data_IF_156991790917
#
_entry.id   IF_156991790917
#
_cell.length_a   1.000
_cell.length_b   1.000
_cell.length_c   1.000
_cell.angle_alpha   90.00
_cell.angle_beta   90.00
_cell.angle_gamma   90.00
#
_symmetry.space_group_name_H-M   'P 1'
#
loop_
_entity.id
_entity.type
_entity.pdbx_description
1 polymer ?
#
# COMPACT_ATOMS: atom_id res chain seq x y z
N UNK A 1 -3.36 -29.59 -10.32
CA UNK A 1 -2.53 -28.54 -9.66
C UNK A 1 -3.08 -27.52 -8.54
N UNK A 2 -2.68 -27.39 -7.49
CA UNK A 2 -3.37 -25.99 -6.52
C UNK A 2 -2.02 -25.20 -6.19
N UNK A 3 -2.02 -23.80 -6.44
CA UNK A 3 -1.32 -22.60 -6.24
C UNK A 3 -1.45 -21.67 -5.34
N UNK A 4 -0.80 -21.43 -4.46
CA UNK A 4 -1.43 -20.83 -3.43
C UNK A 4 -0.03 -19.30 -3.36
N UNK A 5 -0.47 -18.41 -3.68
CA UNK A 5 0.58 -16.99 -3.39
C UNK A 5 -0.19 -16.32 -2.88
N UNK A 6 0.57 -15.10 -1.84
CA UNK A 6 0.50 -14.17 -0.66
C UNK A 6 1.01 -12.74 -1.21
N UNK A 7 -0.07 -11.90 -0.50
CA UNK A 7 0.80 -10.84 -0.80
C UNK A 7 0.56 -9.74 0.42
N UNK A 8 1.10 -8.73 0.88
CA UNK A 8 1.80 -8.08 2.54
C UNK A 8 0.83 -6.60 2.28
N UNK A 9 0.15 -6.27 3.06
CA UNK A 9 -0.01 -4.60 3.21
C UNK A 9 1.14 -3.65 3.51
N UNK A 10 0.83 -2.67 3.27
CA UNK A 10 2.17 -1.91 3.06
C UNK A 10 2.01 -0.55 4.19
N UNK A 11 3.28 -0.32 4.52
CA UNK A 11 3.52 1.12 5.39
C UNK A 11 4.24 1.81 4.15
N UNK A 12 4.08 3.53 4.17
CA UNK A 12 4.54 4.60 3.77
C UNK A 12 5.03 4.57 4.91
N UNK A 13 6.41 4.46 4.78
CA UNK A 13 7.43 5.20 6.28
C UNK A 13 7.55 6.47 6.39
N UNK A 14 8.13 6.97 5.01
CA UNK A 14 8.20 8.70 4.89
C UNK A 14 8.04 8.92 3.47
N UNK A 15 8.23 9.99 2.92
CA UNK A 15 7.82 10.50 1.73
C UNK A 15 6.24 10.79 0.94
N UNK A 16 6.20 9.40 1.34
CA UNK A 16 4.48 10.19 0.65
C UNK A 16 3.78 11.17 1.53
N UNK A 17 2.96 11.68 0.18
CA UNK A 17 2.44 11.26 -1.13
C UNK A 17 3.29 11.95 -2.35
N UNK A 18 4.51 11.91 -1.92
CA UNK A 18 5.03 12.44 -3.07
C UNK A 18 5.56 11.88 -4.30
N UNK A 19 5.14 10.10 -3.87
CA UNK A 19 5.59 9.00 -5.23
C UNK A 19 4.57 9.26 -5.84
N UNK A 20 3.18 10.16 -6.32
CA UNK A 20 2.60 10.05 -7.35
C UNK A 20 3.02 11.80 -8.01
N UNK A 21 3.95 12.25 -7.72
CA UNK A 21 4.27 13.43 -8.10
C UNK A 21 5.51 13.40 -8.31
N UNK A 22 6.64 12.55 -9.32
CA UNK A 22 8.36 12.79 -8.97
C UNK A 22 8.54 12.61 -8.03
N UNK A 23 8.15 11.84 -7.06
CA UNK A 23 9.20 12.52 -5.57
C UNK A 23 9.62 10.99 -5.39
N UNK A 24 10.22 10.96 -4.04
CA UNK A 24 10.56 10.12 -3.53
C UNK A 24 10.25 9.34 -2.03
N UNK A 25 9.95 7.64 -1.62
CA UNK A 25 9.49 7.17 -0.35
C UNK A 25 10.60 5.92 -0.11
N UNK A 26 10.11 5.96 1.14
CA UNK A 26 10.30 4.35 1.65
C UNK A 26 9.19 3.98 2.45
N UNK A 27 9.10 2.79 2.17
CA UNK A 27 8.10 2.27 2.05
C UNK A 27 8.43 0.51 3.17
N UNK A 28 7.86 -0.32 3.72
CA UNK A 28 7.70 -1.40 3.85
C UNK A 28 6.98 -2.22 3.79
N UNK A 29 6.56 -3.91 3.73
CA UNK A 29 5.56 -4.46 4.22
C UNK A 29 5.88 -5.31 5.05
N UNK A 30 4.61 -5.54 5.42
CA UNK A 30 4.82 -6.52 7.06
C UNK A 30 3.89 -7.70 7.01
N UNK A 31 3.82 -8.71 7.31
CA UNK A 31 3.29 -9.79 7.04
C UNK A 31 2.13 -10.08 9.18
N UNK A 32 2.06 -9.18 9.10
CA UNK A 32 1.25 -9.48 10.05
C UNK A 32 -0.37 -9.41 10.01
N UNK A 33 -0.47 -8.91 8.25
CA UNK A 33 -1.72 -9.56 7.70
C UNK A 33 -1.29 -9.85 6.84
N UNK A 34 -1.88 -10.58 5.25
CA UNK A 34 -2.15 -11.06 4.13
C UNK A 34 -3.25 -10.58 3.54
N UNK A 35 -3.15 -10.88 2.17
CA UNK A 35 -3.96 -11.34 1.35
C UNK A 35 -3.12 -13.03 0.53
N UNK A 36 -4.14 -13.60 0.50
CA UNK A 36 -4.14 -15.36 0.09
C UNK A 36 -4.90 -15.49 -1.14
N UNK A 37 -4.40 -15.62 -2.71
CA UNK A 37 -5.15 -15.71 -3.63
C UNK A 37 -4.42 -17.48 -3.87
N UNK A 38 -5.66 -18.44 -4.23
CA UNK A 38 -5.73 -19.71 -4.44
C UNK A 38 -6.13 -19.56 -5.61
N UNK A 39 -5.37 -20.52 -6.64
CA UNK A 39 -5.31 -20.48 -8.39
C UNK A 39 -5.42 -22.63 -8.33
N UNK A 40 -6.15 -23.20 -9.03
CA UNK A 40 -6.25 -24.30 -9.23
C UNK A 40 -7.16 -24.35 -10.65
N UNK A 41 -6.22 -25.92 -11.05
CA UNK A 41 -6.73 -26.18 -12.73
C UNK A 41 -8.27 -26.29 -12.88
N UNK A 42 -9.20 -25.99 -13.58
CA UNK A 42 -10.68 -26.86 -13.88
C UNK A 42 -11.00 -26.75 -14.90
N UNK A 43 -12.09 -26.92 -15.67
CA UNK A 43 -12.74 -27.06 -17.11
C UNK A 43 -13.11 -25.76 -17.73
N UNK A 44 -13.47 -24.89 -16.97
CA UNK A 44 -13.84 -23.47 -17.11
C UNK A 44 -13.07 -22.79 -16.37
N UNK A 45 -12.73 -20.98 -16.83
CA UNK A 45 -12.52 -20.06 -15.69
C UNK A 45 -13.45 -19.23 -15.02
N UNK A 46 -13.09 -19.55 -13.84
CA UNK A 46 -13.88 -19.00 -12.75
C UNK A 46 -13.45 -18.41 -11.94
N UNK A 47 -14.11 -17.36 -11.65
CA UNK A 47 -13.50 -16.11 -10.47
C UNK A 47 -14.29 -16.22 -9.22
N UNK A 48 -13.91 -17.14 -8.32
CA UNK A 48 -14.83 -16.53 -7.00
C UNK A 48 -14.72 -15.51 -5.99
N UNK A 49 -16.21 -14.99 -5.40
CA UNK A 49 -15.73 -13.83 -4.50
C UNK A 49 -15.05 -14.40 -3.24
N UNK A 50 -14.66 -13.79 -2.73
CA UNK A 50 -14.81 -13.44 -0.82
C UNK A 50 -15.90 -13.53 -0.18
N UNK A 51 -15.70 -14.39 1.19
CA UNK A 51 -16.96 -13.50 1.93
C UNK A 51 -16.95 -12.47 2.05
N UNK A 52 -16.12 -11.10 2.10
CA UNK A 52 -16.20 -9.90 1.92
C UNK A 52 -16.98 -9.32 0.38
N UNK A 53 -16.91 -9.96 -0.37
CA UNK A 53 -17.82 -9.82 -1.57
C UNK A 53 -19.24 -9.96 -1.74
N UNK A 54 -19.94 -10.26 -0.35
CA UNK A 54 -21.10 -10.48 -0.24
C UNK A 54 -21.98 -9.55 -0.93
N UNK A 55 -23.03 -10.13 -1.95
CA UNK A 55 -24.23 -9.22 -2.50
C UNK A 55 -25.66 -9.53 -2.27
N UNK A 56 -25.52 -10.17 -0.89
CA UNK A 56 -26.64 -9.88 0.31
C UNK A 56 -26.83 -9.32 1.33
N UNK A 57 -27.73 -8.19 1.39
CA UNK A 57 -28.16 -7.36 2.52
C UNK A 57 -29.41 -7.41 2.76
N UNK A 58 -29.93 -7.60 3.89
CA UNK A 58 -30.72 -7.58 4.69
C UNK A 58 -32.38 -6.72 4.11
N UNK A 59 -31.56 -5.47 3.70
CA UNK A 59 -32.72 -4.70 3.20
C UNK A 59 -31.97 -3.53 2.60
N UNK A 60 -32.72 -2.78 1.81
CA UNK A 60 -32.67 -2.01 0.23
C UNK A 60 -31.71 -0.82 1.39
N UNK A 61 -31.93 -0.67 2.94
CA UNK A 61 -31.22 0.59 3.43
C UNK A 61 -29.81 -0.07 3.80
N UNK A 62 -29.78 -1.17 4.38
CA UNK A 62 -28.18 -2.23 4.44
C UNK A 62 -27.70 -1.90 3.34
N UNK A 63 -28.15 -2.32 2.15
CA UNK A 63 -27.30 -1.66 1.03
C UNK A 63 -27.22 -0.42 0.61
N UNK A 64 -27.80 0.49 0.58
CA UNK A 64 -27.39 1.87 0.44
C UNK A 64 -26.31 2.32 1.19
N UNK A 65 -26.35 2.38 3.18
CA UNK A 65 -25.34 1.83 3.97
C UNK A 65 -24.45 1.62 3.32
N UNK A 66 -23.76 0.51 2.86
CA UNK A 66 -22.74 -0.04 2.74
C UNK A 66 -22.17 0.43 1.57
N UNK A 67 -22.75 0.93 0.82
CA UNK A 67 -22.19 1.38 -0.88
C UNK A 67 -21.90 2.89 -0.33
N UNK A 68 -22.74 3.95 0.44
CA UNK A 68 -22.15 5.09 0.95
C UNK A 68 -20.92 4.73 1.81
N UNK A 69 -20.41 3.42 3.10
CA UNK A 69 -19.39 3.64 3.43
C UNK A 69 -18.40 2.81 2.76
N UNK A 70 -18.48 2.14 1.71
CA UNK A 70 -17.71 1.42 0.88
C UNK A 70 -17.29 1.50 -0.33
N UNK A 71 -18.41 2.16 -1.39
CA UNK A 71 -18.73 2.41 -2.31
C UNK A 71 -18.69 0.91 -3.20
N UNK A 72 -18.87 0.91 -4.48
CA UNK A 72 -18.99 0.08 -4.94
C UNK A 72 -18.01 -1.03 -5.91
N UNK A 73 -17.58 -0.96 -4.38
CA UNK A 73 -15.88 -1.60 -4.32
C UNK A 73 -16.35 -3.59 -4.12
N UNK A 74 -15.43 -4.69 -4.92
CA UNK A 74 -15.60 -5.61 -4.82
C UNK A 74 -14.18 -6.52 -5.05
N UNK A 75 -13.61 -7.57 -5.00
CA UNK A 75 -12.55 -8.06 -4.84
C UNK A 75 -12.38 -8.76 -6.33
N UNK A 76 -13.64 -9.06 -6.61
CA UNK A 76 -14.16 -9.76 -8.22
C UNK A 76 -13.41 -8.50 -9.37
N UNK A 77 -13.76 -7.56 -8.84
CA UNK A 77 -13.43 -6.61 -9.67
C UNK A 77 -11.78 -6.64 -10.26
N UNK A 78 -10.71 -6.66 -9.20
CA UNK A 78 -9.51 -6.83 -9.09
C UNK A 78 -8.87 -7.59 -9.30
N UNK A 79 -9.55 -8.67 -9.35
CA UNK A 79 -9.08 -9.99 -9.93
C UNK A 79 -9.26 -10.01 -11.54
N UNK A 80 -10.77 -9.66 -12.55
CA UNK A 80 -11.06 -9.59 -13.58
C UNK A 80 -9.83 -8.38 -13.79
N UNK A 81 -9.88 -7.36 -13.40
CA UNK A 81 -8.65 -6.39 -13.82
C UNK A 81 -7.29 -7.16 -14.37
N UNK A 82 -6.83 -7.73 -12.93
CA UNK A 82 -5.77 -9.03 -13.21
C UNK A 82 -5.61 -9.39 -14.25
N UNK A 83 -6.75 -10.21 -14.38
CA UNK A 83 -6.12 -11.39 -15.58
C UNK A 83 -6.36 -10.35 -16.74
N UNK A 84 -7.21 -9.63 -17.06
CA UNK A 84 -7.30 -9.14 -18.44
C UNK A 84 -5.69 -8.80 -18.88
N UNK A 85 -5.34 -7.63 -17.61
CA UNK A 85 -3.86 -7.01 -17.60
C UNK A 85 -3.02 -7.96 -18.01
N UNK A 86 -2.37 -9.59 -17.03
CA UNK A 86 -1.66 -10.49 -17.60
C UNK A 86 -1.75 -10.85 -18.67
N UNK A 87 -2.90 -11.19 -19.45
CA UNK A 87 -3.16 -11.58 -20.62
C UNK A 87 -3.14 -10.57 -22.06
N UNK A 88 -3.07 -9.26 -21.55
CA UNK A 88 -2.54 -8.40 -22.81
C UNK A 88 -1.46 -7.94 -22.77
N UNK A 89 -0.30 -8.17 -21.53
CA UNK A 89 0.97 -8.32 -21.48
C UNK A 89 1.29 -9.68 -22.39
N UNK A 90 0.85 -10.53 -21.82
CA UNK A 90 1.50 -11.57 -22.99
C UNK A 90 1.23 -11.64 -24.13
N UNK A 91 0.01 -11.26 -24.75
CA UNK A 91 -0.28 -10.67 -26.11
C UNK A 91 0.69 -9.97 -26.63
N UNK A 92 1.06 -8.75 -25.94
CA UNK A 92 1.94 -7.60 -26.42
C UNK A 92 3.52 -8.41 -26.31
N UNK A 93 4.10 -9.03 -25.57
CA UNK A 93 4.80 -9.95 -25.64
C UNK A 93 4.97 -10.66 -26.44
N UNK A 94 4.25 -11.44 -27.21
CA UNK A 94 4.18 -12.54 -27.70
C UNK A 94 4.18 -14.17 -26.90
N UNK A 95 3.84 -13.64 -25.77
CA UNK A 95 4.07 -15.13 -25.10
C UNK A 95 3.08 -16.10 -24.82
N UNK A 96 2.93 -17.25 -25.52
CA UNK A 96 1.63 -18.23 -25.48
C UNK A 96 1.63 -18.57 -24.40
N UNK A 97 0.25 -18.73 -24.06
CA UNK A 97 -0.29 -19.27 -22.95
C UNK A 97 -0.49 -21.03 -23.74
N UNK A 98 -0.35 -21.69 -22.22
CA UNK A 98 -1.13 -23.21 -22.70
C UNK A 98 -3.36 -22.77 -22.65
N UNK A 99 -3.39 -23.88 -23.15
CA UNK A 99 -5.11 -23.81 -23.10
C UNK A 99 -5.79 -24.04 -22.05
N UNK A 100 -4.96 -24.43 -20.99
CA UNK A 100 -5.39 -24.98 -19.45
C UNK A 100 -6.60 -24.01 -19.14
N UNK A 101 -7.41 -24.26 -18.60
CA UNK A 101 -8.61 -22.98 -17.80
C UNK A 101 -8.36 -23.18 -16.18
N UNK A 102 -8.85 -22.48 -15.36
CA UNK A 102 -8.72 -22.72 -13.92
C UNK A 102 -9.86 -21.78 -12.91
N UNK A 103 -9.93 -22.27 -11.55
CA UNK A 103 -10.83 -21.70 -10.44
C UNK A 103 -9.56 -20.74 -10.02
N UNK A 104 -10.21 -19.44 -9.63
CA UNK A 104 -9.46 -18.52 -8.75
C UNK A 104 -10.15 -17.56 -7.67
N UNK A 105 -9.38 -17.95 -6.69
CA UNK A 105 -9.85 -17.10 -5.49
C UNK A 105 -9.04 -16.35 -4.91
N UNK A 106 -9.76 -15.35 -4.04
CA UNK A 106 -8.72 -14.94 -2.81
C UNK A 106 -9.61 -14.91 -1.34
N UNK A 107 -9.10 -14.45 -0.38
CA UNK A 107 -8.84 -13.99 0.70
C UNK A 107 -7.72 -12.52 1.82
N UNK A 108 -8.49 -12.41 2.46
CA UNK A 108 -7.79 -11.19 2.90
C UNK A 108 -8.04 -10.81 4.24
N UNK A 109 -6.65 -10.73 4.83
CA UNK A 109 -7.38 -10.09 6.81
C UNK A 109 -6.70 -8.92 6.75
N UNK A 110 -6.28 -8.35 5.42
CA UNK A 110 -5.93 -6.41 5.31
C UNK A 110 -6.84 -5.81 6.09
N UNK A 111 -6.96 -5.13 7.15
CA UNK A 111 -7.92 -3.80 6.91
C UNK A 111 -8.72 -3.04 6.14
N UNK A 112 -9.78 -3.04 5.98
CA UNK A 112 -10.06 -2.70 4.83
C UNK A 112 -10.49 -0.89 5.03
N UNK A 113 -9.87 -0.14 4.05
CA UNK A 113 -10.37 1.46 4.10
C UNK A 113 -9.19 2.40 4.88
N UNK A 114 -8.28 1.58 5.75
CA UNK A 114 -6.95 2.08 6.48
C UNK A 114 -5.98 2.74 5.66
N UNK A 115 -5.70 2.55 4.54
CA UNK A 115 -4.52 3.23 3.82
C UNK A 115 -3.60 2.43 4.05
N UNK A 116 -3.62 0.69 4.36
CA UNK A 116 -2.56 -0.17 3.85
C UNK A 116 -2.76 -1.30 2.72
N UNK A 117 -3.05 -0.54 1.69
CA UNK A 117 -2.74 -1.29 0.22
C UNK A 117 -3.21 -2.53 0.22
N UNK A 118 -4.90 -2.95 0.99
CA UNK A 118 -5.43 -4.03 0.29
C UNK A 118 -5.85 -4.54 -0.99
N UNK A 119 -6.26 -3.35 -2.01
CA UNK A 119 -6.71 -3.30 -2.94
C UNK A 119 -5.21 -4.24 -4.11
N UNK A 120 -4.20 -3.38 -4.18
CA UNK A 120 -2.80 -4.19 -4.57
C UNK A 120 -2.59 -4.82 -4.23
N UNK A 121 -2.87 -5.40 -2.95
CA UNK A 121 -2.15 -6.55 -2.52
C UNK A 121 -2.97 -7.67 -2.88
N UNK A 122 -4.12 -8.05 -3.05
CA UNK A 122 -4.97 -8.69 -4.06
C UNK A 122 -4.57 -8.91 -5.70
N UNK A 123 -4.71 -7.78 -6.24
CA UNK A 123 -3.65 -8.15 -7.70
C UNK A 123 -2.73 -8.89 -7.59
N UNK A 124 -1.36 -8.06 -6.74
CA UNK A 124 0.27 -8.25 -6.57
C UNK A 124 -0.04 -10.18 -6.38
N UNK A 125 -1.20 -10.35 -5.11
CA UNK A 125 -1.59 -12.09 -4.81
C UNK A 125 -1.64 -12.69 -6.54
N UNK A 126 -3.11 -12.29 -6.86
CA UNK A 126 -3.68 -12.72 -8.16
C UNK A 126 -2.41 -12.49 -9.12
N UNK A 127 -1.66 -11.94 -9.55
CA UNK A 127 -0.78 -11.41 -10.48
C UNK A 127 0.54 -12.80 -10.43
N UNK A 128 0.65 -13.25 -9.69
CA UNK A 128 1.70 -14.21 -8.62
C UNK A 128 1.56 -15.56 -9.13
N UNK A 129 -0.05 -16.01 -9.07
CA UNK A 129 -0.45 -16.78 -8.83
C UNK A 129 -0.96 -17.14 -10.64
N UNK A 130 -1.38 -16.25 -11.33
CA UNK A 130 -1.14 -16.47 -13.02
C UNK A 130 0.24 -16.97 -13.12
N UNK A 131 1.23 -15.82 -13.14
CA UNK A 131 2.44 -16.13 -13.22
C UNK A 131 2.64 -17.51 -13.22
N UNK A 132 3.02 -17.71 -11.88
CA UNK A 132 3.24 -19.30 -11.76
C UNK A 132 2.45 -20.36 -12.36
N UNK A 133 0.81 -20.09 -12.59
CA UNK A 133 0.17 -21.19 -13.57
C UNK A 133 0.43 -21.32 -14.93
N UNK A 134 0.72 -20.23 -15.85
CA UNK A 134 1.11 -20.03 -17.24
C UNK A 134 2.86 -20.55 -17.27
N UNK A 135 3.27 -20.91 -15.91
CA UNK A 135 5.06 -20.67 -16.22
C UNK A 135 5.25 -19.03 -16.81
N UNK A 136 4.95 -18.16 -16.85
CA UNK A 136 5.72 -16.68 -17.08
C UNK A 136 6.62 -16.56 -16.23
N UNK A 137 7.48 -15.89 -16.64
CA UNK A 137 8.48 -15.03 -15.70
C UNK A 137 8.64 -13.92 -16.38
N UNK A 138 8.47 -12.41 -15.01
CA UNK A 138 7.53 -11.21 -15.12
C UNK A 138 8.61 -10.32 -14.22
N UNK A 139 9.49 -9.78 -14.69
CA UNK A 139 10.53 -8.53 -14.28
C UNK A 139 9.81 -7.73 -13.12
N UNK A 140 10.36 -7.94 -11.40
CA UNK A 140 9.76 -6.92 -11.03
C UNK A 140 8.80 -5.47 -10.85
N UNK A 141 9.68 -4.32 -11.53
CA UNK A 141 9.66 -3.45 -11.92
C UNK A 141 8.31 -3.94 -12.89
N UNK A 142 8.43 -4.76 -13.79
CA UNK A 142 7.14 -4.92 -15.01
C UNK A 142 6.01 -5.24 -13.63
N UNK A 143 6.11 -6.48 -13.20
CA UNK A 143 5.04 -6.71 -12.23
C UNK A 143 4.20 -5.48 -11.41
N UNK A 144 5.05 -4.51 -10.59
CA UNK A 144 4.80 -3.46 -10.19
C UNK A 144 3.97 -2.69 -11.10
N UNK A 145 4.35 -1.98 -12.25
CA UNK A 145 3.19 -1.69 -13.53
C UNK A 145 2.60 -2.37 -13.60
N UNK A 146 1.58 -3.53 -13.94
CA UNK A 146 0.69 -4.53 -14.31
C UNK A 146 -0.10 -4.21 -13.48
N UNK A 147 0.33 -4.45 -12.03
CA UNK A 147 -0.37 -3.88 -10.37
C UNK A 147 -1.09 -2.21 -10.56
N UNK A 148 -0.12 -1.76 -10.87
CA UNK A 148 -0.42 -0.19 -11.42
C UNK A 148 -1.57 0.13 -12.15
N UNK A 149 -1.03 -0.77 -13.57
CA UNK A 149 -2.16 -0.52 -14.42
C UNK A 149 -3.41 -1.16 -14.17
N UNK A 150 -3.82 -2.22 -13.57
CA UNK A 150 -4.97 -3.18 -13.15
C UNK A 150 -5.76 -2.11 -12.49
N UNK A 151 -5.40 -1.19 -11.34
CA UNK A 151 -6.14 -0.28 -10.59
C UNK A 151 -6.22 0.98 -11.34
N UNK A 152 -5.70 1.35 -11.94
CA UNK A 152 -5.67 2.66 -12.87
C UNK A 152 -6.07 2.78 -14.31
N UNK A 153 -5.33 1.72 -15.26
CA UNK A 153 -6.12 1.73 -16.70
C UNK A 153 -7.53 1.03 -16.25
N UNK A 154 -7.35 0.08 -16.07
CA UNK A 154 -9.29 -0.87 -16.02
C UNK A 154 -9.82 -0.69 -15.30
N UNK A 155 -9.55 -0.10 -14.04
CA UNK A 155 -10.61 0.13 -12.63
C UNK A 155 -10.71 1.76 -12.55
N UNK A 156 -9.63 2.47 -12.94
CA UNK A 156 -9.66 4.02 -12.76
C UNK A 156 -9.48 4.33 -11.81
N UNK A 157 -8.80 3.39 -10.56
CA UNK A 157 -9.04 3.87 -9.35
C UNK A 157 -7.56 5.02 -8.95
N UNK A 158 -7.74 5.85 -8.41
CA UNK A 158 -6.59 6.89 -8.46
C UNK A 158 -5.39 6.02 -7.50
N UNK A 159 -4.07 5.86 -7.61
CA UNK A 159 -3.59 5.43 -6.53
C UNK A 159 -1.97 5.81 -6.93
N UNK A 160 -1.01 5.46 -6.14
CA UNK A 160 0.18 6.38 -5.74
C UNK A 160 1.30 5.26 -6.52
N UNK A 161 2.39 4.74 -6.28
CA UNK A 161 3.23 4.19 -7.36
C UNK A 161 3.92 3.16 -6.61
N UNK A 162 4.39 4.02 -4.94
CA UNK A 162 4.57 3.12 -3.76
C UNK A 162 4.24 1.74 -3.41
N UNK A 163 3.07 2.03 -3.34
CA UNK A 163 2.09 0.73 -3.23
C UNK A 163 2.52 -0.95 -3.76
N UNK A 164 2.54 -0.65 -4.72
CA UNK A 164 2.82 -1.61 -5.77
C UNK A 164 4.31 -2.43 -5.79
N UNK A 165 4.87 -1.39 -5.89
CA UNK A 165 6.82 -1.56 -5.70
C UNK A 165 6.93 -2.06 -4.34
N UNK A 166 6.29 -1.56 -3.30
CA UNK A 166 6.93 -2.65 -2.26
C UNK A 166 6.25 -3.63 -1.63
N UNK A 167 4.77 -4.09 -2.52
CA UNK A 167 4.50 -5.56 -2.80
C UNK A 167 5.13 -6.58 -3.22
N UNK A 168 5.45 -5.99 -4.50
CA UNK A 168 6.01 -7.16 -5.36
C UNK A 168 7.57 -7.10 -5.00
N UNK A 169 8.47 -5.81 -4.05
CA UNK A 169 9.60 -6.51 -3.77
C UNK A 169 9.74 -7.00 -2.27
N UNK A 170 8.85 -6.55 -1.35
CA UNK A 170 8.84 -6.90 -0.09
C UNK A 170 9.79 -6.45 0.18
N UNK A 171 10.08 -6.62 2.18
CA UNK A 171 11.11 -5.95 3.15
C UNK A 171 10.82 -4.61 3.24
N UNK A 172 12.20 -3.69 3.11
CA UNK A 172 11.91 -2.47 2.87
C UNK A 172 12.62 -1.75 1.92
N UNK A 173 11.96 -0.86 1.18
CA UNK A 173 12.47 -0.16 -0.37
C UNK A 173 12.75 1.37 -0.24
N UNK A 174 13.82 1.64 -0.63
CA UNK A 174 13.55 3.29 -0.85
C UNK A 174 13.28 3.30 -2.45
N UNK A 175 12.24 4.09 -2.62
CA UNK A 175 12.18 4.22 -3.97
C UNK A 175 12.22 5.74 -4.66
N UNK A 176 12.96 5.76 -5.61
CA UNK A 176 12.78 7.55 -6.63
C UNK A 176 12.14 7.16 -7.64
N UNK A 177 11.26 7.95 -7.73
CA UNK A 177 10.25 8.25 -9.11
C UNK A 177 10.15 9.64 -9.56
N UNK A 178 11.93 9.97 -9.05
CA UNK A 178 12.41 11.43 -10.68
C UNK A 178 11.81 11.28 -11.67
N UNK A 179 11.14 12.47 -12.09
CA UNK A 179 10.98 12.62 -13.65
C UNK A 179 11.67 11.99 -14.59
N UNK A 180 12.92 12.17 -14.76
CA UNK A 180 14.21 11.81 -15.43
C UNK A 180 14.23 10.28 -15.22
N UNK A 181 14.00 10.12 -14.23
CA UNK A 181 14.25 8.31 -13.96
C UNK A 181 13.29 7.81 -14.83
N UNK A 182 11.43 8.08 -14.43
CA UNK A 182 10.47 7.68 -14.95
C UNK A 182 10.31 7.72 -16.35
N UNK A 183 10.62 8.81 -17.16
CA UNK A 183 10.32 9.27 -18.68
C UNK A 183 11.48 8.40 -19.49
N UNK A 184 12.70 7.96 -18.52
CA UNK A 184 13.76 7.13 -19.33
C UNK A 184 13.68 5.86 -19.48
N UNK A 185 13.29 5.28 -18.34
CA UNK A 185 13.10 3.43 -18.25
C UNK A 185 11.45 3.35 -17.78
N UNK A 186 10.94 4.39 -17.49
CA UNK A 186 8.91 3.73 -17.42
C UNK A 186 8.70 3.31 -15.96
N UNK A 187 9.82 3.17 -15.21
CA UNK A 187 9.72 2.88 -13.80
C UNK A 187 10.99 3.88 -12.91
N UNK A 188 10.80 3.49 -11.74
CA UNK A 188 11.32 4.37 -10.62
C UNK A 188 12.85 3.74 -10.31
N UNK A 189 13.35 4.48 -9.63
CA UNK A 189 14.85 3.31 -9.25
C UNK A 189 14.61 3.07 -7.98
N UNK A 190 14.64 1.62 -7.37
CA UNK A 190 14.07 1.25 -6.56
C UNK A 190 15.23 0.10 -5.73
N UNK A 191 15.45 0.41 -4.68
CA UNK A 191 16.96 -0.03 -3.64
C UNK A 191 16.03 -0.93 -2.01
N UNK A 192 16.26 -2.14 -2.31
CA UNK A 192 16.46 -2.32 -1.10
C UNK A 192 17.01 -2.11 0.24
N UNK A 193 16.21 -1.50 1.44
CA UNK A 193 17.76 -1.61 2.66
C UNK A 193 17.26 -2.86 3.40
N UNK A 194 18.26 -3.18 4.24
CA UNK A 194 18.36 -3.80 5.21
C UNK A 194 17.23 -3.58 6.14
N UNK A 195 16.32 -4.56 6.99
CA UNK A 195 15.43 -4.21 8.06
C UNK A 195 15.73 -4.01 8.91
N UNK A 196 16.89 -5.07 9.03
CA UNK A 196 17.81 -4.06 10.87
C UNK A 196 18.00 -3.27 10.99
N UNK A 197 18.01 -2.26 9.86
CA UNK A 197 18.41 -0.93 9.71
C UNK A 197 17.03 0.12 10.40
N UNK A 198 16.28 -0.59 10.78
CA UNK A 198 14.99 0.24 10.96
C UNK A 198 14.75 0.26 13.09
N UNK A 199 14.60 1.36 13.35
CA UNK A 199 14.29 2.01 14.48
C UNK A 199 12.89 0.78 14.94
N UNK A 200 12.67 1.15 16.27
CA UNK A 200 11.77 0.11 17.01
C UNK A 200 10.49 0.96 16.37
N UNK A 201 9.51 0.32 15.89
CA UNK A 201 7.79 1.21 15.03
C UNK A 201 7.11 0.31 15.81
N UNK A 202 6.03 1.23 15.28
CA UNK A 202 4.49 0.77 15.75
C UNK A 202 3.74 1.14 14.47
N UNK A 203 2.46 0.25 14.19
CA UNK A 203 1.47 0.62 13.68
C UNK A 203 0.39 0.59 14.05
N UNK A 204 -0.72 1.89 14.24
CA UNK A 204 -2.07 1.55 14.70
C UNK A 204 -2.92 1.94 13.31
N UNK A 205 -3.93 1.45 14.09
CA UNK A 205 -5.36 1.81 13.06
C UNK A 205 -7.13 1.72 13.09
N UNK A 206 -7.71 2.30 12.62
CA UNK A 206 -8.87 1.90 13.21
C UNK A 206 -9.73 0.95 12.05
N UNK A 207 -10.64 0.48 11.99
CA UNK A 207 -11.65 -0.48 11.39
C UNK A 207 -12.83 0.25 10.81
N UNK A 208 -13.51 1.06 11.91
CA UNK A 208 -14.41 2.03 11.49
C UNK A 208 -14.24 3.30 10.89
N UNK A 209 -12.82 3.66 10.32
CA UNK A 209 -12.79 4.96 9.53
C UNK A 209 -12.42 4.37 8.26
N UNK A 210 -13.03 4.68 7.24
CA UNK A 210 -13.15 4.74 6.16
C UNK A 210 -13.46 5.99 5.32
N UNK A 211 -12.16 6.71 5.50
CA UNK A 211 -12.20 7.85 4.42
C UNK A 211 -12.17 7.31 2.58
N UNK A 212 -13.15 8.10 2.04
CA UNK A 212 -13.05 7.90 0.64
C UNK A 212 -11.39 8.87 0.22
N UNK A 213 -10.51 7.90 -0.55
CA UNK A 213 -9.25 8.27 -0.95
C UNK A 213 -9.47 9.10 -2.18
N UNK A 214 -10.37 9.72 -2.88
CA UNK A 214 -10.21 9.80 -4.25
C UNK A 214 -10.74 11.61 -4.42
N UNK A 215 -11.25 11.47 -3.18
CA UNK A 215 -11.87 13.30 -2.94
C UNK A 215 -10.90 14.62 -2.80
N UNK A 216 -9.94 13.73 -2.17
CA UNK A 216 -8.54 14.50 -1.45
C UNK A 216 -7.87 14.36 -2.39
N UNK A 217 -7.38 13.44 -2.84
CA UNK A 217 -6.28 13.41 -4.20
C UNK A 217 -6.25 14.44 -5.27
N UNK A 218 -7.34 14.34 -5.57
CA UNK A 218 -7.96 15.02 -7.03
C UNK A 218 -7.30 16.44 -7.22
N UNK A 219 -8.10 17.28 -6.01
CA UNK A 219 -7.70 18.66 -6.00
C UNK A 219 -5.70 19.19 -5.77
N UNK A 220 -5.51 18.17 -5.10
CA UNK A 220 -3.83 18.11 -5.13
C UNK A 220 -3.11 17.70 -6.55
N UNK A 221 -3.67 17.22 -6.71
CA UNK A 221 -2.94 16.54 -8.67
C UNK A 221 -3.21 17.46 -9.67
N UNK A 222 -4.55 18.43 -9.42
CA UNK A 222 -5.02 19.52 -10.55
C UNK A 222 -3.81 20.67 -10.09
N UNK A 223 -3.54 20.99 -8.99
CA UNK A 223 -2.72 21.96 -8.30
C UNK A 223 -1.26 21.97 -8.40
N UNK A 224 -0.81 20.71 -8.06
CA UNK A 224 0.29 19.92 -8.90
C UNK A 224 0.44 19.91 -10.70
N UNK A 225 -0.30 20.01 -11.17
CA UNK A 225 -0.18 20.06 -12.79
C UNK A 225 -0.16 21.24 -13.11
N UNK A 226 -1.31 22.46 -12.19
CA UNK A 226 -1.26 23.90 -12.55
C UNK A 226 0.08 24.63 -12.19
N UNK A 227 1.12 23.52 -11.72
CA UNK A 227 2.47 24.04 -11.11
C UNK A 227 2.37 24.89 -10.09
N UNK A 228 1.55 24.99 -8.90
CA UNK A 228 1.47 25.70 -7.96
C UNK A 228 2.25 25.26 -7.14
N UNK A 229 3.05 26.27 -6.39
CA UNK A 229 4.58 26.68 -5.74
C UNK A 229 4.64 25.75 -4.40
N UNK A 230 3.16 25.98 -3.51
CA UNK A 230 3.04 25.54 -2.39
C UNK A 230 3.27 24.15 -2.08
N UNK A 231 2.27 23.21 -3.34
CA UNK A 231 2.29 21.81 -3.67
C UNK A 231 3.23 21.25 -3.88
N UNK A 232 4.11 22.00 -5.15
CA UNK A 232 5.47 21.34 -5.70
C UNK A 232 6.36 21.85 -4.69
N UNK A 233 6.50 22.60 -3.93
CA UNK A 233 7.64 22.46 -2.79
C UNK A 233 7.61 22.09 -1.81
N UNK A 234 6.22 21.53 -1.23
CA UNK A 234 5.88 20.07 -0.49
C UNK A 234 6.03 18.94 -1.21
N UNK A 235 6.15 18.81 -2.67
CA UNK A 235 6.55 17.38 -3.20
C UNK A 235 8.19 17.24 -2.97
N UNK A 236 9.04 18.61 -3.45
CA UNK A 236 10.26 18.48 -3.18
C UNK A 236 10.74 17.88 -1.46
N UNK A 237 9.95 18.96 -0.61
CA UNK A 237 10.36 18.53 0.95
C UNK A 237 10.25 17.17 1.17
N UNK A 238 8.84 16.45 0.84
CA UNK A 238 8.84 15.30 0.81
C UNK A 238 10.09 13.98 0.52
N UNK A 239 10.73 14.46 -0.84
CA UNK A 239 11.33 13.69 -1.70
C UNK A 239 12.44 14.11 -0.77
N UNK A 240 13.30 14.94 -0.02
CA UNK A 240 14.40 15.37 0.33
C UNK A 240 14.28 14.94 2.47
N UNK A 241 12.74 14.64 2.83
CA UNK A 241 12.69 13.92 4.05
C UNK A 241 13.57 13.05 3.40
N UNK A 242 12.71 11.86 2.62
CA UNK A 242 12.86 10.83 2.45
C UNK A 242 14.64 9.99 2.53
N UNK A 243 15.43 11.45 1.42
CA UNK A 243 16.77 10.95 1.68
C UNK A 243 17.52 10.97 2.53
N UNK A 244 16.94 12.05 3.71
CA UNK A 244 17.05 11.77 5.38
C UNK A 244 17.02 11.48 5.44
N UNK A 245 15.86 10.41 6.12
CA UNK A 245 15.15 9.24 6.23
C UNK A 245 16.55 8.10 5.98
N UNK A 246 17.15 7.78 4.75
CA UNK A 246 17.29 6.88 3.72
C UNK A 246 19.04 6.62 4.78
N UNK A 247 19.49 8.14 4.75
CA UNK A 247 21.03 8.56 5.21
C UNK A 247 21.01 8.28 6.67
N UNK A 248 19.93 8.89 7.42
CA UNK A 248 19.51 8.19 8.62
C UNK A 248 19.78 6.78 9.10
N UNK A 249 19.16 5.86 8.33
CA UNK A 249 19.23 4.13 8.59
C UNK A 249 20.50 3.92 8.32
N UNK A 250 21.34 4.09 7.46
CA UNK A 250 22.53 3.80 6.67
C UNK A 250 23.45 4.09 7.30
N UNK A 251 23.75 5.18 8.24
CA UNK A 251 24.49 5.49 9.27
C UNK A 251 24.29 5.04 10.49
N UNK A 252 23.41 4.35 10.99
CA UNK A 252 22.28 3.82 12.07
C UNK A 252 22.28 4.80 13.04
N UNK A 253 21.95 6.35 12.50
CA UNK A 253 21.12 7.50 13.46
C UNK A 253 19.71 7.33 13.23
N UNK A 254 19.09 6.42 14.41
CA UNK A 254 17.71 5.98 14.46
C UNK A 254 16.79 6.86 15.25
N UNK A 255 17.59 7.02 16.21
CA UNK A 255 16.98 8.53 16.96
C UNK A 255 16.39 9.44 16.70
N UNK A 256 17.06 9.95 15.21
CA UNK A 256 16.45 11.18 14.10
C UNK A 256 15.10 11.16 13.33
N UNK A 257 15.07 9.79 13.31
CA UNK A 257 13.96 9.00 12.17
C UNK A 257 12.33 9.97 12.64
N UNK A 258 12.31 9.52 13.76
CA UNK A 258 10.98 10.07 14.80
C UNK A 258 10.76 11.55 14.41
N UNK A 259 11.60 12.71 14.48
CA UNK A 259 11.36 14.12 14.18
C UNK A 259 11.25 13.82 12.44
N UNK A 260 11.92 13.68 11.54
CA UNK A 260 11.25 13.22 10.16
C UNK A 260 10.14 13.09 9.65
N UNK A 261 9.68 11.83 10.41
CA UNK A 261 8.40 10.99 10.37
C UNK A 261 7.40 12.48 10.53
N UNK A 262 7.60 12.79 11.78
CA UNK A 262 6.65 14.00 12.46
C UNK A 262 6.57 15.29 11.42
N UNK A 263 7.87 15.30 10.98
CA UNK A 263 7.62 16.41 10.11
C UNK A 263 7.02 16.54 8.59
N UNK A 264 7.19 15.29 8.51
CA UNK A 264 6.42 14.25 6.76
C UNK A 264 4.99 14.82 7.40
N UNK A 265 4.69 14.11 8.41
CA UNK A 265 2.88 14.64 9.03
C UNK A 265 2.64 16.56 9.03
N UNK A 266 3.41 16.84 9.46
CA UNK A 266 3.29 18.23 10.17
C UNK A 266 3.33 19.34 8.47
N UNK A 267 4.12 18.81 7.93
CA UNK A 267 3.88 19.06 6.06
C UNK A 267 2.69 19.16 5.05
N UNK A 268 2.21 17.61 5.68
CA UNK A 268 1.21 17.02 5.10
C UNK A 268 -0.04 17.64 5.36
N UNK A 269 -0.56 18.15 6.57
CA UNK A 269 -1.61 19.28 7.44
C UNK A 269 -1.26 20.27 6.88
N UNK A 270 -0.84 21.08 6.13
CA UNK A 270 -0.71 22.30 5.96
C UNK A 270 -0.97 22.06 4.43
N UNK A 271 -0.92 21.04 3.41
CA UNK A 271 -1.24 21.14 1.85
C UNK A 271 -2.92 20.16 1.87
N UNK A 272 -2.78 19.41 2.75
CA UNK A 272 -4.05 18.40 2.76
C UNK A 272 -5.38 19.11 3.92
N UNK A 273 -6.80 18.92 3.15
CA UNK A 273 -7.24 18.91 4.59
C UNK A 273 -8.01 17.55 5.03
N UNK A 274 -7.53 17.76 6.09
CA UNK A 274 -7.31 16.39 7.38
C UNK A 274 -8.79 16.23 7.86
N UNK A 275 -9.17 14.67 7.88
CA UNK A 275 -10.28 14.76 8.92
C UNK A 275 -9.95 14.74 10.48
N UNK A 276 -10.71 14.72 11.39
CA UNK A 276 -10.69 15.70 12.88
C UNK A 276 -10.19 13.88 13.29
N UNK A 277 -10.87 12.85 12.84
CA UNK A 277 -10.57 11.64 13.74
C UNK A 277 -9.23 11.03 13.51
N UNK A 278 -8.21 11.53 11.88
CA UNK A 278 -6.95 11.06 11.78
C UNK A 278 -6.41 12.13 12.62
N UNK A 279 -6.83 12.87 12.41
CA UNK A 279 -5.90 14.27 13.63
C UNK A 279 -5.33 13.43 14.74
N UNK A 280 -6.81 13.35 15.52
CA UNK A 280 -6.73 12.58 16.66
C UNK A 280 -5.74 11.35 17.04
N UNK A 281 -5.70 10.62 15.81
CA UNK A 281 -5.03 9.24 15.93
C UNK A 281 -3.60 9.84 16.13
N UNK A 282 -2.96 10.90 15.77
CA UNK A 282 -1.51 11.11 15.65
C UNK A 282 -1.19 12.27 16.59
N UNK A 283 -2.57 12.73 17.13
CA UNK A 283 -2.25 13.85 18.86
C UNK A 283 -2.20 12.68 19.72
N UNK A 284 -3.19 12.06 19.84
CA UNK A 284 -3.02 10.85 20.91
C UNK A 284 -1.48 10.14 20.74
N UNK A 285 -1.01 10.02 19.71
CA UNK A 285 0.27 9.05 19.48
C UNK A 285 1.35 10.48 20.19
N UNK A 286 1.34 11.51 19.59
CA UNK A 286 2.59 12.07 19.96
C UNK A 286 2.34 12.38 21.67
N UNK A 287 1.38 12.71 22.00
CA UNK A 287 1.19 13.02 23.48
C UNK A 287 1.58 11.95 24.49
N UNK A 288 1.94 10.88 23.51
CA UNK A 288 2.76 9.81 24.72
C UNK A 288 4.02 9.18 24.11
N UNK A 289 4.53 10.50 23.53
CA UNK A 289 5.80 10.67 22.99
C UNK A 289 6.40 9.63 21.95
N UNK A 290 5.58 9.24 21.23
CA UNK A 290 5.92 8.55 19.95
C UNK A 290 5.90 9.14 18.63
N UNK A 291 6.75 8.96 17.98
CA UNK A 291 6.71 9.98 16.17
C UNK A 291 5.24 9.06 15.60
N UNK A 292 4.17 10.01 14.92
CA UNK A 292 3.12 9.49 14.24
C UNK A 292 2.98 10.21 13.05
N UNK A 293 2.29 9.72 11.78
CA UNK A 293 2.25 10.28 10.68
C UNK A 293 1.26 8.82 9.70
N UNK A 294 0.73 8.91 8.92
CA UNK A 294 -0.14 8.36 8.14
C UNK A 294 0.77 6.98 7.37
N UNK A 295 0.27 6.58 7.05
CA UNK A 295 0.83 5.23 6.46
C UNK A 295 0.76 5.02 4.55
N UNK A 296 -0.24 5.84 4.60
CA UNK A 296 -0.73 6.36 3.02
C UNK A 296 -2.18 7.04 3.52
N UNK A 297 -3.25 7.14 2.87
CA UNK A 297 -4.03 8.37 2.70
C UNK A 297 -4.57 8.63 3.95
N UNK A 298 -4.87 7.61 5.00
CA UNK A 298 -5.41 7.79 6.64
C UNK A 298 -6.01 6.80 7.27
N UNK A 299 -6.57 6.49 8.31
CA UNK A 299 -7.12 5.61 8.81
C UNK A 299 -6.19 4.47 9.60
N UNK A 300 -4.73 4.56 9.13
CA UNK A 300 -3.86 4.27 9.77
C UNK A 300 -2.70 5.27 10.08
N UNK A 301 -1.93 4.97 11.09
CA UNK A 301 -0.08 5.68 11.26
C UNK A 301 0.72 4.76 11.62
N UNK A 302 2.01 5.48 11.35
CA UNK A 302 3.03 4.76 11.46
C UNK A 302 4.17 5.68 12.03
N UNK A 303 4.87 5.13 13.28
CA UNK A 303 5.85 5.93 14.24
C UNK A 303 6.75 4.79 14.96
N UNK A 304 7.76 6.07 15.24
CA UNK A 304 9.05 5.59 16.46
C UNK A 304 8.58 5.70 18.04
N UNK A 305 8.82 4.50 18.47
CA UNK A 305 9.06 4.74 20.12
C UNK A 305 10.45 4.21 20.97
N UNK A 306 10.86 4.52 21.59
CA UNK A 306 12.11 4.60 22.03
C UNK A 306 12.36 3.34 23.27
N UNK A 307 11.25 3.46 24.25
CA UNK A 307 11.31 2.31 24.96
C UNK A 307 9.67 1.41 25.17
N UNK A 308 9.78 0.46 25.81
CA UNK A 308 8.63 -0.48 26.76
C UNK A 308 7.40 0.15 27.19
N UNK A 309 7.77 1.40 28.30
CA UNK A 309 7.14 2.15 28.96
C UNK A 309 6.12 2.87 27.95
N UNK A 310 7.15 3.63 26.99
CA UNK A 310 6.04 4.49 25.81
C UNK A 310 5.63 3.49 25.18
N UNK A 311 5.95 2.28 24.71
CA UNK A 311 4.83 2.04 24.05
C UNK A 311 3.34 1.40 24.59
N UNK A 312 3.58 1.06 26.15
CA UNK A 312 2.15 0.70 26.92
C UNK A 312 1.87 2.05 27.18
N UNK A 313 2.41 3.18 27.21
CA UNK A 313 1.42 4.52 27.21
C UNK A 313 0.68 5.15 25.85
N UNK A 314 1.42 4.49 25.02
CA UNK A 314 0.89 4.93 23.39
C UNK A 314 -0.32 3.70 23.16
N UNK A 315 0.11 2.63 23.57
CA UNK A 315 -1.06 1.67 23.50
C UNK A 315 -2.58 2.04 24.34
N UNK A 316 -2.29 2.59 25.16
CA UNK A 316 -3.24 2.93 26.29
C UNK A 316 -3.93 4.43 25.62
N UNK A 317 -3.21 5.02 25.42
CA UNK A 317 -3.68 6.32 24.70
C UNK A 317 -4.90 5.77 23.92
N UNK A 318 -4.04 5.19 22.68
CA UNK A 318 -4.87 4.86 21.38
C UNK A 318 -5.99 3.90 21.75
N UNK A 319 -5.85 2.93 22.36
CA UNK A 319 -7.26 1.93 23.22
C UNK A 319 -8.45 3.17 23.38
N UNK A 320 -8.13 3.89 23.96
CA UNK A 320 -8.93 5.19 24.23
C UNK A 320 -9.95 5.62 23.07
N UNK A 321 -9.36 5.54 21.82
CA UNK A 321 -10.00 5.91 20.98
C UNK A 321 -10.32 4.97 19.80
N UNK A 322 -10.52 3.69 20.25
CA UNK A 322 -10.68 2.29 19.98
C UNK A 322 -9.81 1.65 18.30
N UNK A 323 -8.32 2.43 18.55
CA UNK A 323 -7.47 2.08 17.87
C UNK A 323 -6.89 0.72 17.89
N UNK A 324 -5.93 0.14 17.62
CA UNK A 324 -5.59 -1.52 17.30
C UNK A 324 -4.04 -0.94 17.46
N UNK A 325 -3.29 -1.13 18.09
CA UNK A 325 -2.13 -1.00 17.72
C UNK A 325 -0.89 -2.63 17.71
N UNK A 326 -0.07 -2.74 16.85
CA UNK A 326 0.65 -3.62 16.23
C UNK A 326 2.08 -3.56 16.20
N UNK A 327 3.28 -4.28 16.51
CA UNK A 327 4.46 -4.09 16.20
C UNK A 327 4.73 -4.93 14.25
N UNK A 328 5.31 -4.02 13.94
CA UNK A 328 5.49 -4.76 12.20
C UNK A 328 6.27 -5.87 12.18
N UNK A 329 5.97 -6.94 11.71
CA UNK A 329 6.38 -7.84 11.08
C UNK A 329 7.17 -7.73 10.29
N UNK A 330 8.19 -7.06 9.88
CA UNK A 330 8.07 -6.79 8.18
C UNK A 330 8.69 -7.71 7.56
N UNK A 331 7.74 -8.01 6.23
CA UNK A 331 7.80 -9.25 5.46
C UNK A 331 8.69 -9.22 4.51
N UNK A 332 9.78 -11.16 4.46
CA UNK A 332 11.03 -11.01 4.09
C UNK A 332 11.32 -11.31 2.74
N UNK A 333 11.39 -11.13 1.46
CA UNK A 333 11.82 -11.61 -0.05
C UNK A 333 12.16 -13.13 0.56
N UNK A 334 13.39 -13.88 1.22
CA UNK A 334 14.24 -14.75 1.72
C UNK A 334 13.20 -15.49 2.47
N UNK A 335 12.25 -15.91 2.02
CA UNK A 335 11.45 -17.63 1.73
C UNK A 335 10.61 -18.50 0.85
N UNK A 336 11.18 -19.06 0.29
CA UNK A 336 10.82 -20.01 -0.70
C UNK A 336 11.05 -19.67 -2.31
N UNK A 337 12.00 -19.85 -2.95
CA UNK A 337 11.52 -20.01 -4.27
C UNK A 337 13.02 -20.66 -4.33
N UNK A 338 13.02 -22.20 -4.50
CA UNK A 338 13.89 -23.09 -5.07
C UNK A 338 12.49 -23.32 -6.09
N UNK A 339 12.91 -22.92 -7.69
CA UNK A 339 12.04 -23.71 -8.66
C UNK A 339 13.16 -24.21 -9.26
#
# INVERSE_FOLDING_TARGET
>A
MIIRTKAYPRVGLVGNPSDGYFGKTISFAFSNFRTEAVLYETPELEILGSEKDHSRFENIWHLANDVELHGYYGGIRLLKATVKRFYDYCREKQIELHKKNFTIRYDSNIPHGVGLAGSSAIITACLRALMMFYEVSIAKYTQANLVLSAEVDELHIAAGLQDRVIQVYEGIVYMDFSKDIITRQRYGHYESLNPRLLPPLYVAYRDDLSEPTEVFHNNIRDRFERGDREVTNAMRYWAGLTDKVKCCLVKGQTEKIGELLNANFDQRRKIYRLGEENLKMVEAARSAGASAKFTGSGGAIVGTYQDQQMLKQLKKALCKLNIKLIKPKIASSKGKGRV
#
